data_IF_426657808816
#
_entry.id   IF_426657808816
#
_cell.length_a   1.000
_cell.length_b   1.000
_cell.length_c   1.000
_cell.angle_alpha   90.00
_cell.angle_beta   90.00
_cell.angle_gamma   90.00
#
_symmetry.space_group_name_H-M   'P 1'
#
loop_
_entity.id
_entity.type
_entity.pdbx_description
1 polymer ?
#
# COMPACT_ATOMS: atom_id res chain seq x y z
N UNK A 1 16.36 1.88 29.60
CA UNK A 1 15.31 0.99 28.53
C UNK A 1 13.96 1.67 28.71
N UNK A 2 13.21 2.76 29.53
CA UNK A 2 12.63 2.82 29.99
C UNK A 2 11.69 4.35 28.75
N UNK A 3 13.29 4.83 29.08
CA UNK A 3 13.52 6.20 28.20
C UNK A 3 12.97 6.41 26.72
N UNK A 4 14.02 5.00 26.31
CA UNK A 4 13.68 4.85 24.94
C UNK A 4 12.09 3.96 24.55
N UNK A 5 11.33 3.61 25.41
CA UNK A 5 10.08 2.73 25.28
C UNK A 5 9.37 4.02 24.80
N UNK A 6 9.49 5.21 25.98
CA UNK A 6 8.32 6.12 26.10
C UNK A 6 8.75 7.45 24.70
N UNK A 7 10.34 7.49 24.22
CA UNK A 7 10.42 8.22 23.65
C UNK A 7 9.87 7.53 21.87
N UNK A 8 9.39 6.47 21.48
CA UNK A 8 8.85 5.45 20.81
C UNK A 8 7.49 5.62 21.05
N UNK A 9 6.97 6.15 22.41
CA UNK A 9 5.47 5.90 22.17
C UNK A 9 4.82 7.41 21.40
N UNK A 10 5.53 8.54 22.23
CA UNK A 10 5.32 9.79 22.21
C UNK A 10 5.36 9.55 20.16
N UNK A 11 6.64 9.86 19.54
CA UNK A 11 6.82 9.30 18.24
C UNK A 11 5.48 9.03 17.24
N UNK A 12 5.35 7.68 18.01
CA UNK A 12 4.37 7.11 17.22
C UNK A 12 2.82 7.68 17.59
N UNK A 13 2.47 8.10 18.49
CA UNK A 13 1.13 9.47 18.97
C UNK A 13 1.16 10.38 17.95
N UNK A 14 2.51 11.19 18.02
CA UNK A 14 2.75 12.01 17.04
C UNK A 14 2.29 11.84 15.54
N UNK A 15 2.84 11.27 15.23
CA UNK A 15 2.68 10.34 13.45
C UNK A 15 1.23 9.96 13.38
N UNK A 16 0.49 9.21 14.37
CA UNK A 16 -0.97 9.17 14.23
C UNK A 16 -1.66 9.81 14.37
N UNK A 17 -1.62 11.19 14.77
CA UNK A 17 -2.62 12.95 14.50
C UNK A 17 -2.15 12.84 13.48
N UNK A 18 -0.73 12.85 12.93
CA UNK A 18 -0.64 13.49 11.74
C UNK A 18 -1.64 12.68 10.46
N UNK A 19 -1.06 11.61 10.44
CA UNK A 19 -1.81 10.42 9.58
C UNK A 19 -3.64 10.63 9.27
N UNK A 20 -4.10 11.09 10.32
CA UNK A 20 -5.54 11.32 10.47
C UNK A 20 -6.03 12.36 10.05
N UNK A 21 -4.55 13.32 9.59
CA UNK A 21 -5.23 14.84 8.87
C UNK A 21 -5.66 14.37 7.47
N UNK A 22 -6.60 15.44 7.20
CA UNK A 22 -7.45 15.37 6.10
C UNK A 22 -6.53 16.25 5.23
N UNK A 23 -6.25 15.70 4.05
CA UNK A 23 -5.79 16.72 3.00
C UNK A 23 -7.08 17.10 1.89
N UNK A 24 -6.70 18.21 2.11
CA UNK A 24 -8.74 19.22 1.23
C UNK A 24 -9.91 18.90 1.59
N UNK A 25 -10.04 18.68 3.03
CA UNK A 25 -10.98 18.01 3.77
C UNK A 25 -11.77 17.36 3.79
N UNK A 26 -11.27 16.06 2.72
CA UNK A 26 -11.77 14.92 2.55
C UNK A 26 -10.94 13.69 2.41
N UNK A 27 -9.81 13.83 2.04
CA UNK A 27 -9.12 12.73 1.69
C UNK A 27 -7.78 12.43 3.10
N UNK A 28 -7.80 11.57 3.66
CA UNK A 28 -6.83 11.20 4.30
C UNK A 28 -5.73 11.12 3.97
N UNK A 29 -4.53 11.75 4.43
CA UNK A 29 -3.16 11.68 3.96
C UNK A 29 -2.50 10.40 4.46
N UNK A 30 -3.03 9.49 5.81
CA UNK A 30 -2.66 7.77 5.80
C UNK A 30 -3.40 7.54 4.25
N UNK A 31 -4.34 7.43 3.83
CA UNK A 31 -4.79 6.69 2.44
C UNK A 31 -4.19 6.96 1.39
N UNK A 32 -2.99 8.71 1.30
CA UNK A 32 -2.38 8.56 0.17
C UNK A 32 -1.19 8.35 0.47
N UNK A 33 -1.00 8.26 1.23
CA UNK A 33 0.53 7.58 1.61
C UNK A 33 0.56 6.03 1.49
N UNK A 34 -0.56 5.28 1.31
CA UNK A 34 -0.77 4.03 0.74
C UNK A 34 -1.27 3.93 -0.47
N UNK A 35 -1.84 4.61 -1.09
CA UNK A 35 -1.58 4.99 -2.90
C UNK A 35 -0.41 4.83 -3.40
N UNK A 36 0.28 6.03 -2.50
CA UNK A 36 1.60 6.47 -3.26
C UNK A 36 2.72 5.18 -2.77
N UNK A 37 2.56 5.00 -1.68
CA UNK A 37 3.57 3.41 -1.85
C UNK A 37 2.90 2.25 -2.63
N UNK A 38 2.06 2.04 -2.80
CA UNK A 38 1.58 1.27 -3.97
C UNK A 38 2.14 1.36 -5.55
N UNK A 39 2.15 2.48 -6.11
CA UNK A 39 3.01 3.21 -6.79
C UNK A 39 4.02 3.07 -7.36
N UNK A 40 5.09 3.62 -5.74
CA UNK A 40 6.19 3.61 -5.82
C UNK A 40 6.63 2.08 -6.07
N UNK A 41 6.34 1.27 -4.95
CA UNK A 41 6.80 -0.08 -5.09
C UNK A 41 6.35 -0.63 -6.76
N UNK A 42 5.31 -0.72 -7.43
CA UNK A 42 4.88 -0.86 -8.87
C UNK A 42 6.32 -0.21 -9.81
N UNK A 43 6.54 1.00 -9.40
CA UNK A 43 7.46 1.62 -10.19
C UNK A 43 9.06 1.17 -9.88
N UNK A 44 9.20 0.21 -8.83
CA UNK A 44 10.35 -0.01 -8.42
C UNK A 44 10.50 -1.30 -9.31
N UNK A 45 9.53 -2.45 -9.26
CA UNK A 45 8.83 -3.57 -9.03
C UNK A 45 8.62 -3.32 -10.74
N UNK A 46 8.55 -2.99 -11.66
CA UNK A 46 8.83 -2.86 -12.69
C UNK A 46 10.06 -2.72 -13.88
N UNK A 47 11.13 -2.61 -13.15
CA UNK A 47 12.42 -2.53 -13.53
C UNK A 47 13.00 -3.93 -13.23
N UNK A 48 12.52 -4.25 -12.72
CA UNK A 48 13.17 -5.80 -12.25
C UNK A 48 12.38 -7.06 -12.79
N UNK A 49 10.55 -7.19 -12.79
CA UNK A 49 9.89 -8.03 -13.12
C UNK A 49 9.09 -7.62 -14.26
N UNK A 50 9.13 -8.78 -15.06
CA UNK A 50 8.62 -8.57 -16.43
C UNK A 50 7.03 -9.37 -16.16
N UNK A 51 6.64 -9.88 -15.54
CA UNK A 51 5.21 -10.20 -15.15
C UNK A 51 4.52 -9.55 -14.46
N UNK A 52 3.36 -8.70 -14.81
CA UNK A 52 2.34 -7.87 -14.17
C UNK A 52 2.10 -8.91 -12.58
N UNK A 53 1.75 -10.33 -12.85
CA UNK A 53 1.19 -11.07 -11.57
C UNK A 53 1.80 -11.17 -10.70
N UNK A 54 3.60 -11.50 -10.88
CA UNK A 54 4.85 -11.59 -10.16
C UNK A 54 4.44 -10.13 -9.13
N UNK A 55 4.53 -8.90 -9.85
CA UNK A 55 4.75 -7.36 -9.15
C UNK A 55 3.45 -7.56 -8.11
N UNK A 56 2.10 -7.68 -8.95
CA UNK A 56 1.31 -7.48 -7.86
C UNK A 56 1.42 -8.49 -6.58
N UNK A 57 1.54 -9.67 -6.49
CA UNK A 57 1.65 -11.04 -5.79
C UNK A 57 3.02 -10.14 -4.53
N UNK A 58 4.25 -9.53 -5.14
CA UNK A 58 5.28 -9.23 -4.14
C UNK A 58 4.69 -7.51 -3.30
N UNK A 59 3.90 -7.10 -4.29
CA UNK A 59 3.54 -5.65 -3.54
C UNK A 59 2.16 -6.08 -2.67
N UNK A 60 1.68 -7.21 -2.49
CA UNK A 60 0.59 -7.53 -1.83
C UNK A 60 1.44 -8.06 -0.54
N UNK A 61 2.38 -8.85 -0.88
CA UNK A 61 3.27 -9.66 0.04
C UNK A 61 3.87 -8.48 1.13
N UNK A 62 4.10 -7.88 1.18
CA UNK A 62 5.23 -6.74 1.45
C UNK A 62 3.99 -5.74 1.87
N UNK A 63 2.54 -5.61 1.63
CA UNK A 63 1.39 -4.72 2.13
C UNK A 63 1.05 -5.71 3.14
N UNK A 64 1.08 -7.44 2.94
CA UNK A 64 0.28 -7.99 4.40
C UNK A 64 1.65 -7.99 5.22
N UNK A 65 2.59 -8.44 4.99
CA UNK A 65 3.49 -8.23 5.95
C UNK A 65 3.79 -6.79 7.17
N UNK A 66 3.30 -5.82 6.38
CA UNK A 66 3.53 -4.59 6.79
C UNK A 66 2.33 -4.26 7.93
N UNK A 67 1.10 -4.56 7.34
CA UNK A 67 -0.20 -4.63 8.52
C UNK A 67 -0.03 -5.76 9.45
N UNK A 68 0.43 -6.87 9.06
CA UNK A 68 1.23 -7.49 10.42
C UNK A 68 2.26 -7.17 11.11
N UNK A 69 2.91 -6.48 11.04
CA UNK A 69 3.65 -5.63 11.86
C UNK A 69 2.61 -4.50 12.19
N UNK A 70 2.04 -3.79 11.93
CA UNK A 70 1.03 -2.53 12.47
C UNK A 70 0.19 -2.82 13.68
N UNK A 71 -0.59 -4.52 13.47
CA UNK A 71 -1.66 -5.23 14.50
C UNK A 71 -0.54 -5.20 15.42
N UNK A 72 0.58 -6.13 15.01
CA UNK A 72 1.50 -6.53 16.38
C UNK A 72 1.57 -5.09 17.43
N UNK A 73 2.06 -4.04 16.73
CA UNK A 73 1.74 -2.64 17.76
C UNK A 73 0.55 -2.45 17.95
N UNK A 74 -0.41 -3.17 17.92
CA UNK A 74 -1.69 -3.02 18.32
C UNK A 74 -2.12 -1.49 18.14
N UNK A 75 -2.10 -0.88 16.77
CA UNK A 75 -2.21 0.38 16.51
C UNK A 75 -3.05 0.53 14.92
N UNK A 76 -3.36 -0.58 14.37
CA UNK A 76 -4.40 -0.51 13.15
C UNK A 76 -5.55 -1.73 13.67
N UNK A 77 -6.85 -0.92 13.33
CA UNK A 77 -7.94 -2.12 13.31
C UNK A 77 -7.96 -2.89 11.81
N UNK A 78 -8.37 -4.21 12.05
CA UNK A 78 -8.88 -4.80 10.53
C UNK A 78 -9.42 -4.27 9.39
N UNK A 79 -9.97 -3.39 9.85
CA UNK A 79 -10.85 -2.26 8.87
C UNK A 79 -9.99 -1.11 8.24
N UNK A 80 -9.23 -0.70 9.18
CA UNK A 80 -8.14 0.49 8.51
C UNK A 80 -6.92 -0.58 7.44
N UNK A 81 -6.97 -1.66 7.82
CA UNK A 81 -5.86 -2.90 7.09
C UNK A 81 -6.25 -3.08 5.87
N UNK A 82 -7.91 -3.30 5.69
CA UNK A 82 -7.84 -3.70 4.64
C UNK A 82 -8.34 -2.54 3.59
N UNK A 83 -8.70 -1.20 4.22
CA UNK A 83 -8.67 -0.22 3.20
C UNK A 83 -7.22 0.12 2.65
N UNK A 84 -6.44 0.57 3.70
CA UNK A 84 -5.11 0.73 2.91
C UNK A 84 -4.37 -0.26 2.17
N UNK A 85 -5.07 -1.82 2.38
CA UNK A 85 -4.08 -2.46 1.23
C UNK A 85 -5.16 -2.56 -0.11
N UNK A 86 -6.26 -2.34 0.28
CA UNK A 86 -7.20 -1.78 -1.61
C UNK A 86 -6.42 -0.58 -1.55
N UNK A 87 -6.35 0.45 -1.04
CA UNK A 87 -5.65 1.89 -1.78
C UNK A 87 -4.05 1.84 -2.33
N UNK A 88 -3.30 0.83 -1.59
CA UNK A 88 -2.19 0.29 -2.06
C UNK A 88 -1.92 -0.49 -2.94
N UNK A 89 -3.14 -1.28 -3.29
CA UNK A 89 -3.55 -2.05 -4.54
C UNK A 89 -3.99 -1.55 -6.13
N UNK A 90 -4.67 -0.22 -5.76
CA UNK A 90 -5.53 0.23 -6.80
C UNK A 90 -4.62 -0.06 -8.17
N UNK A 91 -3.39 1.07 -7.99
CA UNK A 91 -2.97 1.31 -9.41
C UNK A 91 -2.02 -0.35 -10.08
N UNK A 92 -1.33 -0.93 -8.62
CA UNK A 92 -1.18 -2.37 -9.10
C UNK A 92 -1.92 -3.07 -10.19
N UNK A 93 -3.51 -3.18 -9.56
CA UNK A 93 -4.97 -3.97 -9.87
C UNK A 93 -4.68 -3.35 -11.46
N UNK A 94 -5.12 -1.99 -11.77
CA UNK A 94 -5.56 -1.52 -12.48
C UNK A 94 -4.12 -1.89 -13.93
N UNK A 95 -3.04 -1.59 -13.58
CA UNK A 95 -2.07 -2.10 -14.83
C UNK A 95 -2.52 -3.40 -14.66
N UNK A 96 -2.62 -4.50 -14.09
CA UNK A 96 -2.76 -5.69 -14.60
C UNK A 96 -3.25 -5.74 -15.60
N UNK A 97 -5.17 -5.00 -15.29
CA UNK A 97 -6.57 -5.23 -16.00
C UNK A 97 -5.67 -4.89 -17.39
N UNK A 98 -5.18 -3.38 -17.16
CA UNK A 98 -4.05 -2.83 -18.97
C UNK A 98 -3.45 -3.79 -19.99
N UNK A 99 -2.98 -4.73 -19.21
CA UNK A 99 -2.19 -5.82 -19.80
C UNK A 99 -2.87 -6.78 -20.37
N UNK A 100 -3.64 -7.39 -19.15
CA UNK A 100 -4.91 -8.15 -19.75
C UNK A 100 -5.54 -7.92 -21.30
N UNK A 101 -6.11 -6.71 -21.26
CA UNK A 101 -7.01 -5.94 -22.68
C UNK A 101 -6.11 -5.90 -23.41
N UNK A 102 -4.83 -5.35 -23.17
CA UNK A 102 -3.74 -5.38 -24.23
C UNK A 102 -3.81 -6.71 -25.02
N UNK A 103 -3.34 -7.45 -24.54
CA UNK A 103 -2.94 -9.19 -24.50
C UNK A 103 -4.00 -9.95 -24.99
N UNK A 104 -5.41 -9.65 -24.69
CA UNK A 104 -6.24 -10.47 -25.42
C UNK A 104 -6.78 -9.61 -26.96
N UNK A 105 -6.86 -8.52 -26.96
CA UNK A 105 -6.91 -7.59 -27.86
C UNK A 105 -5.82 -8.11 -29.10
N UNK A 106 -4.99 -8.39 -29.15
CA UNK A 106 -3.35 -8.72 -29.85
C UNK A 106 -4.07 -10.43 -30.25
N UNK A 107 -4.58 -11.02 -29.59
CA UNK A 107 -5.06 -12.72 -29.53
C UNK A 107 -6.08 -13.13 -30.73
N UNK A 108 -6.90 -11.93 -30.80
CA UNK A 108 -8.11 -11.67 -31.75
C UNK A 108 -8.03 -11.06 -32.56
N UNK A 109 -6.62 -10.81 -33.11
CA UNK A 109 -6.31 -10.08 -34.21
C UNK A 109 -5.44 -11.24 -34.67
N UNK A 110 -5.09 -12.15 -34.88
CA UNK A 110 -3.99 -13.10 -35.17
C UNK A 110 -4.55 -14.75 -35.22
#
# INVERSE_FOLDING_TARGET
MEMIKSLYIQYHQIFRYISKTNLFGWLPLDGLLHFLAGLILMIIFNKWLKKPTKRILLILGIQIFKEILDSFALTATWEEALIDTALTLVYPVISLLIFYFQSKQERDLY
#
